data_IF_895427991983
#
_entry.id   IF_895427991983
#
_cell.length_a   1.000
_cell.length_b   1.000
_cell.length_c   1.000
_cell.angle_alpha   90.00
_cell.angle_beta   90.00
_cell.angle_gamma   90.00
#
_symmetry.space_group_name_H-M   'P 1'
#
loop_
_entity.id
_entity.type
_entity.pdbx_description
1 polymer ?
#
# COMPACT_ATOMS: atom_id res chain seq x y z
N UNK A 1 69.93 -5.67 -54.60
CA UNK A 1 70.29 -5.15 -53.51
C UNK A 1 70.28 -3.41 -53.71
N UNK A 2 69.57 -2.31 -53.42
CA UNK A 2 69.58 -1.48 -53.35
C UNK A 2 69.42 -0.58 -52.23
N UNK A 3 69.89 0.24 -51.46
CA UNK A 3 70.30 0.56 -49.46
C UNK A 3 69.04 1.52 -49.10
N UNK A 4 68.77 1.97 -48.46
CA UNK A 4 68.89 3.25 -47.25
C UNK A 4 67.16 3.67 -47.52
N UNK A 5 66.66 4.07 -46.36
CA UNK A 5 66.55 5.05 -45.72
C UNK A 5 66.36 6.60 -46.16
N UNK A 6 64.65 7.13 -45.70
CA UNK A 6 64.25 8.42 -44.95
C UNK A 6 63.20 8.65 -44.03
N UNK A 7 63.33 8.57 -43.14
CA UNK A 7 62.06 9.13 -42.43
C UNK A 7 61.02 10.41 -42.89
N UNK A 8 60.16 10.76 -42.72
CA UNK A 8 59.32 11.61 -42.46
C UNK A 8 57.98 11.63 -41.68
N UNK A 9 57.64 12.42 -40.41
CA UNK A 9 56.85 11.96 -39.46
C UNK A 9 55.48 11.56 -40.12
N UNK A 10 55.05 10.75 -39.43
CA UNK A 10 53.45 10.84 -39.34
C UNK A 10 52.88 11.44 -37.74
N UNK A 11 52.57 12.96 -37.73
CA UNK A 11 51.84 13.37 -37.08
C UNK A 11 50.26 12.71 -36.09
N UNK A 12 50.49 12.13 -35.47
CA UNK A 12 49.18 12.01 -34.76
C UNK A 12 48.81 12.94 -33.96
N UNK A 13 47.55 13.29 -34.64
CA UNK A 13 46.30 13.74 -34.59
C UNK A 13 44.93 13.31 -33.98
N UNK A 14 45.96 12.83 -32.64
CA UNK A 14 44.58 12.54 -31.22
C UNK A 14 43.57 13.56 -30.99
N UNK A 15 43.07 13.91 -32.01
CA UNK A 15 41.54 14.89 -31.70
C UNK A 15 40.29 14.15 -31.70
N UNK A 16 39.38 13.69 -30.83
CA UNK A 16 37.88 13.69 -30.65
C UNK A 16 37.70 11.76 -30.01
N UNK A 17 38.15 11.49 -29.18
CA UNK A 17 37.19 11.04 -28.55
C UNK A 17 35.94 12.23 -27.85
N UNK A 18 35.04 12.03 -28.45
CA UNK A 18 33.91 12.88 -28.34
C UNK A 18 33.28 11.84 -26.84
N UNK A 19 33.86 12.14 -25.69
CA UNK A 19 33.51 11.46 -24.34
C UNK A 19 31.88 11.46 -24.37
N UNK A 20 30.80 10.57 -24.74
CA UNK A 20 29.15 10.34 -24.78
C UNK A 20 29.33 11.15 -23.33
N UNK A 21 28.02 11.76 -23.36
CA UNK A 21 28.06 12.80 -22.03
C UNK A 21 27.46 11.88 -20.71
N UNK A 22 28.28 12.24 -20.09
CA UNK A 22 28.14 11.32 -18.90
C UNK A 22 26.77 11.45 -18.53
N UNK A 23 25.79 9.97 -18.54
CA UNK A 23 24.49 10.17 -18.07
C UNK A 23 24.63 11.13 -16.28
N UNK A 24 23.87 11.51 -16.53
CA UNK A 24 23.85 12.55 -15.44
C UNK A 24 22.90 11.74 -14.32
N UNK A 25 23.41 10.85 -13.16
CA UNK A 25 22.55 10.21 -12.21
C UNK A 25 21.47 11.21 -11.90
N UNK A 26 20.67 10.96 -11.85
CA UNK A 26 19.32 11.29 -11.13
C UNK A 26 20.05 11.81 -9.19
N UNK A 27 19.67 13.23 -9.55
CA UNK A 27 19.95 13.62 -8.46
C UNK A 27 18.55 13.67 -6.90
N UNK A 28 17.59 12.73 -7.35
CA UNK A 28 16.98 12.78 -6.41
C UNK A 28 16.36 10.74 -6.04
N UNK A 29 15.93 10.70 -4.69
CA UNK A 29 14.71 9.13 -4.60
C UNK A 29 13.56 8.98 -5.32
N UNK A 30 14.10 7.98 -5.95
CA UNK A 30 12.38 7.54 -6.60
C UNK A 30 11.82 6.64 -5.88
N UNK A 31 10.82 6.73 -5.46
CA UNK A 31 9.59 5.47 -4.43
C UNK A 31 8.64 5.19 -5.53
N UNK A 32 7.92 4.19 -6.05
CA UNK A 32 6.69 3.95 -6.38
C UNK A 32 5.71 2.86 -5.51
N UNK A 33 4.71 2.17 -6.13
CA UNK A 33 3.91 1.22 -5.34
C UNK A 33 2.21 1.36 -4.86
N UNK A 34 2.28 0.52 -3.62
CA UNK A 34 1.37 1.28 -2.83
C UNK A 34 0.28 2.33 -3.01
N UNK A 35 -0.88 2.40 -3.47
CA UNK A 35 -1.27 3.66 -2.90
C UNK A 35 -1.84 3.93 -1.52
N UNK A 36 -1.53 2.69 -0.62
CA UNK A 36 -1.78 2.60 0.94
C UNK A 36 -0.75 3.56 1.46
N UNK A 37 0.61 3.42 0.94
CA UNK A 37 2.08 3.62 1.23
C UNK A 37 2.25 4.78 0.66
N UNK A 38 1.67 5.30 -0.29
CA UNK A 38 1.88 6.65 -1.13
C UNK A 38 1.59 8.00 0.04
N UNK A 39 0.78 8.03 0.90
CA UNK A 39 0.66 8.94 1.87
C UNK A 39 1.63 8.91 3.05
N UNK A 40 2.00 8.13 3.31
CA UNK A 40 2.69 7.82 4.38
C UNK A 40 4.66 8.04 3.58
N UNK A 41 4.71 7.74 2.58
CA UNK A 41 6.15 7.87 2.10
C UNK A 41 6.51 9.20 1.81
N UNK A 42 5.09 9.87 0.91
CA UNK A 42 5.05 11.64 0.84
C UNK A 42 5.33 12.13 1.97
N UNK A 43 4.60 11.97 2.99
CA UNK A 43 4.90 12.51 4.12
C UNK A 43 6.15 12.56 4.66
N UNK A 44 6.87 11.76 4.87
CA UNK A 44 8.08 10.99 4.89
C UNK A 44 9.24 11.89 4.26
N UNK A 45 8.79 11.84 2.55
CA UNK A 45 9.67 12.80 1.64
C UNK A 45 9.18 14.11 1.99
N UNK A 46 8.34 14.67 2.52
CA UNK A 46 8.26 16.44 3.05
C UNK A 46 9.33 16.27 3.86
N UNK A 47 9.34 15.87 5.63
CA UNK A 47 9.83 15.96 6.42
C UNK A 47 11.60 15.92 6.25
N UNK A 48 12.05 14.83 5.35
CA UNK A 48 12.76 14.16 5.04
C UNK A 48 13.68 15.50 3.85
N UNK A 49 13.08 16.27 3.15
CA UNK A 49 13.83 17.60 2.13
C UNK A 49 13.65 18.75 3.54
N UNK A 50 12.77 18.76 4.17
CA UNK A 50 12.12 19.59 4.95
C UNK A 50 13.43 19.97 6.32
N UNK A 51 14.49 18.46 6.50
CA UNK A 51 15.44 18.21 7.29
C UNK A 51 16.83 18.42 7.22
N UNK A 52 16.88 17.92 5.83
CA UNK A 52 18.14 17.48 5.07
C UNK A 52 18.97 18.67 4.55
N UNK A 53 17.44 19.40 3.83
CA UNK A 53 17.89 20.50 2.76
C UNK A 53 18.12 19.91 1.44
N UNK A 54 17.58 18.65 0.95
CA UNK A 54 17.98 18.21 -0.26
C UNK A 54 16.51 17.99 -0.94
N UNK A 55 16.31 17.67 -2.07
CA UNK A 55 15.47 17.40 -2.71
C UNK A 55 14.30 16.52 -2.43
N UNK A 56 13.28 16.57 -2.30
CA UNK A 56 11.83 15.90 -1.80
C UNK A 56 12.24 14.42 -2.82
N UNK A 57 12.40 12.98 -2.34
CA UNK A 57 11.66 12.15 -3.31
C UNK A 57 10.61 12.10 -3.93
N UNK A 58 10.91 11.75 -5.09
CA UNK A 58 9.67 11.78 -6.13
C UNK A 58 8.90 10.07 -5.50
N UNK A 59 7.29 10.55 -5.37
CA UNK A 59 6.55 8.99 -4.90
C UNK A 59 5.66 9.01 -5.56
N UNK A 60 5.43 7.37 -6.46
CA UNK A 60 4.09 7.38 -7.31
C UNK A 60 3.37 6.13 -6.78
N UNK A 61 2.01 6.60 -6.92
CA UNK A 61 0.90 5.27 -6.78
C UNK A 61 0.88 5.05 -8.19
N UNK A 62 1.23 3.14 -7.80
CA UNK A 62 1.12 2.62 -9.21
C UNK A 62 0.47 1.32 -8.65
N UNK A 63 -0.31 1.52 -6.95
CA UNK A 63 -0.06 -0.19 -6.59
C UNK A 63 1.29 -1.31 -6.33
N UNK A 64 0.77 -1.90 -5.63
CA UNK A 64 1.78 -3.12 -5.01
C UNK A 64 2.21 -2.95 -6.28
N UNK A 65 1.76 -4.35 -6.76
CA UNK A 65 2.08 -4.69 -8.19
C UNK A 65 2.74 -4.34 -9.47
N UNK A 66 1.85 -3.58 -9.32
CA UNK A 66 2.81 -2.16 -10.42
C UNK A 66 4.12 -0.89 -10.33
N UNK A 67 4.46 -1.20 -8.65
CA UNK A 67 5.54 -0.40 -8.47
C UNK A 67 6.69 -1.70 -7.88
N UNK A 68 6.47 -2.94 -7.22
CA UNK A 68 7.15 -3.99 -7.96
C UNK A 68 7.56 -4.44 -9.06
N UNK A 69 6.67 -4.42 -10.17
CA UNK A 69 7.08 -4.46 -11.66
C UNK A 69 8.13 -3.59 -12.24
N UNK A 70 7.68 -2.36 -11.85
CA UNK A 70 8.56 -1.65 -12.33
C UNK A 70 9.90 -1.09 -11.46
N UNK A 71 9.65 -1.42 -10.26
CA UNK A 71 11.25 -1.58 -9.73
C UNK A 71 12.25 -2.69 -10.04
N UNK A 72 11.70 -3.77 -9.97
CA UNK A 72 12.22 -5.25 -10.67
C UNK A 72 12.70 -5.01 -12.31
N UNK A 73 12.38 -3.62 -13.18
CA UNK A 73 12.57 -4.11 -14.81
C UNK A 73 13.62 -3.51 -14.44
N UNK A 74 14.60 -3.08 -13.71
CA UNK A 74 16.41 -3.28 -14.09
C UNK A 74 16.90 -2.02 -13.06
N UNK A 75 18.60 -2.09 -13.09
CA UNK A 75 18.89 -1.08 -12.60
C UNK A 75 19.30 0.01 -12.85
N UNK A 76 19.86 1.22 -12.35
CA UNK A 76 20.09 2.72 -12.84
C UNK A 76 18.85 3.42 -12.39
N UNK A 77 19.00 4.66 -13.32
CA UNK A 77 18.34 5.65 -13.30
C UNK A 77 16.82 5.82 -13.75
N UNK A 78 17.08 4.98 -14.45
CA UNK A 78 15.21 4.67 -14.78
C UNK A 78 14.44 3.86 -14.58
N UNK A 79 14.91 3.65 -13.14
CA UNK A 79 13.76 2.30 -12.41
C UNK A 79 13.88 3.48 -10.95
N UNK A 80 12.90 3.28 -10.24
CA UNK A 80 12.75 3.16 -8.75
C UNK A 80 13.75 2.70 -7.76
N UNK A 81 14.18 3.40 -7.25
CA UNK A 81 15.02 2.84 -5.67
C UNK A 81 14.70 2.64 -4.57
N UNK A 82 12.97 2.13 -4.70
CA UNK A 82 12.59 1.96 -3.43
C UNK A 82 10.43 1.14 -4.15
N UNK A 83 10.44 0.44 -3.61
CA UNK A 83 8.80 -0.12 -4.25
C UNK A 83 8.66 -0.25 -2.91
N UNK A 84 7.53 0.69 -2.98
CA UNK A 84 6.43 0.73 -2.12
C UNK A 84 5.23 -0.16 -1.80
N UNK A 85 5.04 -1.19 -1.08
CA UNK A 85 4.07 -2.41 -1.01
C UNK A 85 3.07 -2.38 0.00
N UNK A 86 2.14 -3.04 0.39
CA UNK A 86 0.88 -3.35 1.64
C UNK A 86 1.01 -4.85 1.46
N UNK A 87 1.31 -5.47 1.11
CA UNK A 87 1.70 -7.01 1.66
C UNK A 87 3.29 -7.35 0.86
N UNK A 88 3.28 -8.65 1.54
CA UNK A 88 5.17 -9.29 1.00
C UNK A 88 5.02 -9.44 -0.48
N UNK A 89 6.65 -8.86 -1.02
CA UNK A 89 6.92 -9.29 -2.19
C UNK A 89 6.56 -11.04 -2.20
N UNK A 90 5.88 -11.45 -3.86
CA UNK A 90 5.67 -12.52 -3.60
C UNK A 90 7.19 -13.28 -4.29
N UNK A 91 7.03 -14.43 -3.90
CA UNK A 91 8.16 -15.19 -4.81
C UNK A 91 8.15 -15.09 -6.39
N UNK A 92 7.02 -15.10 -7.17
CA UNK A 92 7.39 -14.78 -8.15
C UNK A 92 8.07 -13.39 -8.65
N UNK A 93 7.23 -12.39 -8.21
CA UNK A 93 7.59 -11.19 -8.34
C UNK A 93 9.55 -11.15 -7.95
N UNK A 94 10.07 -11.80 -6.75
CA UNK A 94 11.13 -11.69 -6.57
C UNK A 94 12.15 -12.48 -7.47
N UNK A 95 11.32 -13.69 -7.71
CA UNK A 95 12.34 -14.46 -8.87
C UNK A 95 12.27 -13.53 -10.33
N UNK A 96 11.70 -12.82 -10.76
CA UNK A 96 11.31 -11.39 -11.63
C UNK A 96 12.89 -10.46 -11.42
N UNK A 97 12.69 -10.27 -10.37
CA UNK A 97 13.41 -9.18 -9.97
C UNK A 97 14.90 -9.80 -10.36
N UNK A 98 15.41 -10.93 -9.64
CA UNK A 98 16.41 -11.66 -10.00
C UNK A 98 16.81 -11.75 -11.38
N UNK A 99 16.05 -11.98 -11.94
CA UNK A 99 15.90 -12.35 -13.20
C UNK A 99 16.37 -10.73 -14.52
N UNK A 100 16.28 -10.02 -13.87
CA UNK A 100 16.57 -8.70 -14.57
C UNK A 100 17.77 -8.07 -13.57
N UNK A 101 18.34 -8.66 -13.05
CA UNK A 101 19.84 -8.19 -12.49
C UNK A 101 19.54 -7.48 -11.05
N UNK A 102 17.82 -7.37 -10.35
CA UNK A 102 17.95 -6.61 -9.26
C UNK A 102 17.97 -8.13 -8.31
N UNK A 103 18.81 -8.34 -7.42
CA UNK A 103 19.30 -9.54 -6.75
C UNK A 103 19.27 -9.28 -4.88
N UNK A 104 19.92 -8.00 -4.88
CA UNK A 104 19.75 -7.42 -3.47
C UNK A 104 18.95 -6.62 -3.25
N UNK A 105 18.01 -6.88 -2.87
CA UNK A 105 17.06 -6.18 -2.17
C UNK A 105 16.95 -6.57 -0.97
N UNK A 106 16.63 -5.20 -0.16
CA UNK A 106 16.40 -5.19 1.12
C UNK A 106 15.04 -4.70 1.50
N UNK A 107 14.18 -5.20 2.75
CA UNK A 107 13.38 -5.52 3.03
C UNK A 107 12.84 -4.26 4.15
N UNK A 108 12.09 -3.76 4.66
CA UNK A 108 11.75 -3.02 5.23
C UNK A 108 10.53 -2.95 6.00
N UNK A 109 10.05 -3.52 6.67
CA UNK A 109 8.75 -3.51 7.28
C UNK A 109 8.53 -2.17 7.90
N UNK A 110 7.37 -0.83 7.46
CA UNK A 110 7.28 0.27 8.12
C UNK A 110 6.14 0.33 9.01
N UNK A 111 5.05 -1.03 9.18
CA UNK A 111 4.26 -0.94 9.88
C UNK A 111 3.41 -1.50 9.59
N UNK A 112 1.66 -1.47 10.36
CA UNK A 112 0.75 -2.24 9.68
C UNK A 112 -0.38 -0.96 9.18
N UNK A 113 -1.76 -1.55 8.64
CA UNK A 113 -3.20 -0.58 8.39
C UNK A 113 -4.31 -1.36 8.68
N UNK A 114 -5.11 -0.88 9.05
CA UNK A 114 -6.03 -1.65 9.63
C UNK A 114 -7.40 -0.74 9.50
N UNK A 115 -8.09 -1.14 8.54
CA UNK A 115 -9.33 -0.52 8.06
C UNK A 115 -10.17 -0.93 8.83
N UNK A 116 -11.34 -0.15 9.84
CA UNK A 116 -12.15 -0.32 10.58
C UNK A 116 -13.86 -0.46 10.06
N UNK A 117 -14.59 -0.85 9.78
CA UNK A 117 -16.25 -0.68 9.84
C UNK A 117 -16.52 -0.56 11.55
N UNK A 118 -17.10 1.01 11.58
CA UNK A 118 -18.15 1.49 12.86
C UNK A 118 -18.92 1.70 12.66
N UNK A 119 -19.89 1.80 13.88
CA UNK A 119 -21.13 2.42 14.11
C UNK A 119 -21.52 3.12 15.49
N UNK A 120 -22.10 4.29 15.35
CA UNK A 120 -22.34 4.61 16.91
C UNK A 120 -22.28 3.64 18.24
N UNK A 121 -21.83 3.89 19.29
CA UNK A 121 -21.64 3.25 20.12
C UNK A 121 -23.02 2.66 20.77
N UNK A 122 -23.85 3.50 20.95
CA UNK A 122 -25.03 2.39 21.21
C UNK A 122 -26.01 1.76 20.28
N UNK A 123 -25.77 2.15 18.93
CA UNK A 123 -25.96 1.04 17.72
C UNK A 123 -25.63 -0.09 17.84
N UNK A 124 -26.46 -0.92 16.17
CA UNK A 124 -26.00 -2.39 16.77
C UNK A 124 -25.33 -2.55 16.50
N UNK A 125 -24.81 -4.42 17.21
CA UNK A 125 -23.36 -5.22 17.16
C UNK A 125 -23.67 -5.81 15.24
N UNK A 126 -22.67 -5.53 14.93
CA UNK A 126 -22.60 -6.39 13.69
C UNK A 126 -21.27 -7.65 13.93
N UNK A 127 -21.30 -8.33 13.00
CA UNK A 127 -20.46 -9.39 12.91
C UNK A 127 -20.67 -9.74 11.44
N UNK A 128 -19.83 -9.00 10.56
CA UNK A 128 -19.89 -9.29 8.83
C UNK A 128 -18.62 -10.37 8.60
N UNK A 129 -19.17 -11.18 7.93
CA UNK A 129 -18.68 -12.00 6.87
C UNK A 129 -18.11 -11.14 5.67
N UNK A 130 -17.00 -11.37 5.23
CA UNK A 130 -16.34 -10.38 3.93
C UNK A 130 -17.16 -10.83 3.10
N UNK A 131 -18.22 -11.80 2.79
CA UNK A 131 -18.84 -11.88 1.70
C UNK A 131 -20.13 -11.25 2.10
N UNK A 132 -20.49 -10.57 3.22
CA UNK A 132 -21.33 -10.01 3.52
C UNK A 132 -21.39 -7.99 3.02
N UNK A 133 -19.91 -8.08 3.19
CA UNK A 133 -19.28 -6.76 2.71
C UNK A 133 -19.40 -6.58 0.98
N UNK A 134 -19.49 -7.33 0.55
CA UNK A 134 -19.29 -7.84 -0.74
C UNK A 134 -20.55 -7.83 -1.36
N UNK A 135 -21.22 -8.75 -0.51
CA UNK A 135 -23.06 -8.37 -1.07
C UNK A 135 -23.93 -7.21 -0.64
N UNK A 136 -23.36 -6.59 0.45
CA UNK A 136 -23.81 -5.27 0.99
C UNK A 136 -23.37 -3.73 -0.14
N UNK A 137 -22.16 -3.97 -0.81
CA UNK A 137 -21.47 -3.10 -0.82
C UNK A 137 -20.86 -2.62 -2.16
N UNK A 138 -20.79 -3.70 -3.06
CA UNK A 138 -20.97 -3.65 -4.51
C UNK A 138 -21.56 -3.51 -5.02
N UNK A 139 -21.79 -2.50 -6.26
CA UNK A 139 -22.76 -1.95 -7.30
C UNK A 139 -23.44 -3.07 -7.95
N UNK A 140 -22.73 -4.21 -8.32
CA UNK A 140 -23.31 -5.39 -9.03
C UNK A 140 -22.62 -6.50 -7.95
N UNK A 141 -24.02 -7.31 -8.31
CA UNK A 141 -23.65 -8.39 -7.12
C UNK A 141 -23.74 -10.02 -8.63
N UNK A 142 -22.79 -11.21 -8.41
CA UNK A 142 -23.65 -12.13 -9.43
C UNK A 142 -25.07 -12.91 -8.75
N UNK A 143 -26.03 -12.79 -9.40
CA UNK A 143 -27.27 -13.45 -9.19
C UNK A 143 -27.43 -14.27 -10.28
N UNK A 144 -28.36 -15.63 -9.92
CA UNK A 144 -28.65 -16.71 -11.17
C UNK A 144 -27.41 -16.60 -12.72
N UNK A 145 -26.05 -16.47 -12.34
CA UNK A 145 -25.12 -16.47 -12.86
C UNK A 145 -24.87 -15.59 -14.10
N UNK A 146 -25.60 -14.27 -13.56
CA UNK A 146 -25.97 -12.59 -14.04
C UNK A 146 -25.44 -11.60 -13.41
N UNK A 147 -24.69 -10.78 -13.68
CA UNK A 147 -24.33 -9.23 -12.60
C UNK A 147 -25.60 -8.49 -12.95
N UNK A 148 -26.41 -8.61 -11.47
CA UNK A 148 -27.23 -7.31 -11.60
C UNK A 148 -26.89 -6.35 -10.97
N UNK A 149 -27.85 -4.94 -10.62
CA UNK A 149 -27.80 -4.13 -9.54
C UNK A 149 -27.80 -4.47 -8.38
N UNK A 150 -27.00 -4.43 -7.11
CA UNK A 150 -27.17 -5.17 -5.76
C UNK A 150 -28.68 -5.00 -5.82
N UNK A 151 -29.38 -6.12 -5.28
CA UNK A 151 -30.66 -5.86 -4.99
C UNK A 151 -31.15 -5.80 -3.18
N UNK A 152 -29.78 -5.80 -2.45
CA UNK A 152 -30.16 -5.80 -0.97
C UNK A 152 -30.57 -4.22 -0.30
N UNK A 153 -31.21 -4.24 0.27
CA UNK A 153 -31.37 -2.48 0.81
C UNK A 153 -31.26 -2.49 2.62
N UNK A 154 -31.21 -3.56 3.26
CA UNK A 154 -30.88 -3.83 4.67
C UNK A 154 -29.84 -4.58 4.56
N UNK A 155 -29.48 -4.92 6.06
CA UNK A 155 -28.05 -5.44 6.49
C UNK A 155 -28.77 -7.03 6.47
N UNK A 156 -29.98 -7.10 7.12
CA UNK A 156 -30.50 -8.21 7.59
C UNK A 156 -30.97 -9.50 5.95
N UNK A 157 -31.56 -8.63 4.70
CA UNK A 157 -31.28 -9.14 3.25
C UNK A 157 -29.95 -9.64 3.17
N UNK A 158 -28.85 -9.30 3.19
CA UNK A 158 -27.53 -9.23 3.27
C UNK A 158 -27.18 -10.96 3.47
N UNK A 159 -27.75 -11.06 4.81
CA UNK A 159 -27.34 -12.48 5.69
C UNK A 159 -28.02 -12.08 6.81
N UNK A 160 -28.65 -13.64 7.05
CA UNK A 160 -29.47 -13.86 8.85
C UNK A 160 -28.46 -13.33 9.74
N UNK A 161 -29.06 -12.73 10.90
CA UNK A 161 -28.03 -12.36 12.06
C UNK A 161 -27.73 -11.45 11.77
N UNK A 162 -27.21 -10.13 10.83
CA UNK A 162 -27.14 -9.03 10.51
C UNK A 162 -28.12 -7.66 11.18
N UNK A 163 -28.14 -6.91 11.53
CA UNK A 163 -29.15 -6.17 11.98
C UNK A 163 -30.01 -5.76 11.06
N UNK A 164 -31.41 -5.60 11.16
CA UNK A 164 -32.03 -4.66 10.04
C UNK A 164 -32.33 -3.52 9.57
N UNK A 165 -30.83 -2.85 9.92
CA UNK A 165 -30.68 -1.45 9.39
C UNK A 165 -30.54 -1.26 7.72
N UNK A 166 -30.91 -0.32 7.28
CA UNK A 166 -30.69 0.08 5.71
C UNK A 166 -29.70 0.33 5.78
N UNK A 167 -28.92 -0.33 4.63
CA UNK A 167 -27.20 -0.29 3.58
C UNK A 167 -26.93 1.20 3.88
N UNK A 168 -26.24 1.73 4.78
CA UNK A 168 -25.81 3.51 4.80
C UNK A 168 -24.79 3.31 5.28
N UNK A 169 -23.31 3.68 4.88
CA UNK A 169 -21.93 3.04 4.67
C UNK A 169 -21.64 4.94 4.32
N UNK A 170 -20.78 5.12 4.96
CA UNK A 170 -20.20 6.38 4.52
C UNK A 170 -18.41 5.84 4.91
N UNK A 171 -18.07 6.25 3.72
CA UNK A 171 -16.53 6.01 3.56
C UNK A 171 -15.35 7.36 2.90
N UNK A 172 -14.50 6.89 2.87
CA UNK A 172 -13.54 8.03 1.98
C UNK A 172 -13.80 8.08 0.48
N UNK A 173 -13.28 8.81 -0.23
CA UNK A 173 -13.86 9.19 -1.60
C UNK A 173 -12.76 7.74 -2.23
N UNK A 174 -13.39 8.04 -3.50
CA UNK A 174 -12.42 6.98 -4.99
C UNK A 174 -10.91 7.53 -4.86
N UNK A 175 -10.37 8.49 -4.23
CA UNK A 175 -9.15 9.02 -4.39
C UNK A 175 -8.28 8.57 -2.92
N UNK A 176 -8.78 7.87 -1.99
CA UNK A 176 -8.40 7.60 -0.65
C UNK A 176 -7.86 6.15 -0.41
N UNK A 177 -6.83 6.15 0.07
CA UNK A 177 -6.04 5.10 -0.10
C UNK A 177 -6.43 3.92 0.57
N UNK A 178 -7.55 4.65 1.60
CA UNK A 178 -8.47 4.17 2.68
C UNK A 178 -9.54 3.17 2.37
N UNK A 179 -10.17 3.86 1.02
CA UNK A 179 -10.99 3.13 0.08
C UNK A 179 -10.53 1.88 -0.29
N UNK A 180 -9.36 2.51 -1.01
CA UNK A 180 -8.70 1.18 -2.38
C UNK A 180 -7.92 -0.13 -0.92
N UNK A 181 -7.56 0.06 0.40
CA UNK A 181 -7.36 -1.03 1.38
C UNK A 181 -9.16 -1.40 0.86
N UNK A 182 -9.94 -0.74 1.71
CA UNK A 182 -11.18 -1.80 1.98
C UNK A 182 -11.91 -2.24 1.01
N UNK A 183 -12.16 -2.34 -0.48
CA UNK A 183 -12.26 -2.68 -1.76
C UNK A 183 -11.12 -3.98 -1.85
N UNK A 184 -9.91 -4.01 -1.36
CA UNK A 184 -8.91 -4.76 -1.83
C UNK A 184 -9.36 -6.17 -0.34
N UNK A 185 -9.39 -5.54 0.53
CA UNK A 185 -9.32 -6.11 2.08
C UNK A 185 -10.55 -7.26 2.37
N UNK A 186 -11.78 -6.06 2.45
CA UNK A 186 -13.17 -6.48 1.93
C UNK A 186 -14.02 -7.02 1.44
N UNK A 187 -13.80 -6.37 0.08
CA UNK A 187 -15.02 -6.24 -1.35
C UNK A 187 -14.39 -7.15 -1.85
N UNK A 188 -13.23 -7.37 -2.66
CA UNK A 188 -12.30 -8.38 -3.37
C UNK A 188 -11.87 -9.88 -2.73
N UNK A 189 -11.80 -9.57 -1.39
CA UNK A 189 -12.00 -10.55 -0.42
C UNK A 189 -13.10 -11.82 -0.52
N UNK A 190 -13.88 -11.05 0.15
CA UNK A 190 -15.76 -11.12 -0.09
C UNK A 190 -15.86 -11.88 -1.49
N UNK A 191 -15.64 -11.50 -2.57
CA UNK A 191 -16.05 -11.70 -3.95
C UNK A 191 -15.00 -13.18 -4.29
N UNK A 192 -13.86 -13.12 -3.68
CA UNK A 192 -13.29 -14.30 -4.27
C UNK A 192 -13.71 -15.60 -3.51
N UNK A 193 -14.68 -15.31 -2.90
CA UNK A 193 -15.25 -16.95 -1.90
C UNK A 193 -16.03 -17.33 -2.57
N UNK A 194 -16.92 -16.80 -3.80
CA UNK A 194 -17.72 -16.99 -4.83
C UNK A 194 -16.63 -18.12 -6.03
N UNK A 195 -16.79 -19.15 -6.46
CA UNK A 195 -15.98 -19.86 -7.19
C UNK A 195 -15.82 -18.98 -8.56
N UNK A 196 -16.69 -18.52 -9.27
CA UNK A 196 -17.09 -17.82 -10.83
C UNK A 196 -16.15 -16.53 -10.29
N UNK A 197 -16.56 -15.78 -9.58
CA UNK A 197 -15.91 -14.53 -9.41
C UNK A 197 -14.50 -15.10 -9.08
N UNK A 198 -13.55 -16.32 -8.25
CA UNK A 198 -12.06 -16.41 -8.34
C UNK A 198 -11.81 -17.06 -9.26
N UNK A 199 -12.86 -17.50 -10.45
CA UNK A 199 -12.07 -18.04 -11.81
C UNK A 199 -12.04 -16.70 -12.79
N UNK A 200 -13.07 -15.88 -12.38
CA UNK A 200 -12.53 -13.99 -13.07
C UNK A 200 -11.15 -13.49 -12.98
N UNK A 201 -11.72 -13.52 -11.58
CA UNK A 201 -9.85 -12.90 -10.99
C UNK A 201 -8.37 -13.83 -11.57
N UNK A 202 -8.37 -14.66 -11.84
CA UNK A 202 -7.79 -16.12 -11.94
C UNK A 202 -7.16 -15.52 -13.44
N UNK A 203 -8.29 -15.40 -13.85
CA UNK A 203 -7.81 -15.17 -15.89
C UNK A 203 -7.58 -13.99 -15.94
N UNK A 204 -8.69 -12.80 -15.99
CA UNK A 204 -8.45 -11.73 -15.94
C UNK A 204 -8.76 -10.74 -14.62
N UNK A 205 -7.66 -10.23 -13.90
CA UNK A 205 -7.83 -9.29 -12.87
C UNK A 205 -8.39 -8.17 -13.24
N UNK A 206 -7.52 -7.57 -14.64
CA UNK A 206 -9.13 -6.29 -14.73
C UNK A 206 -10.14 -6.04 -14.74
N UNK A 207 -10.58 -7.74 -15.46
CA UNK A 207 -12.20 -7.76 -15.56
C UNK A 207 -12.88 -8.09 -14.07
N UNK A 208 -12.03 -8.89 -13.29
CA UNK A 208 -12.42 -9.21 -11.98
C UNK A 208 -12.79 -7.41 -11.32
N UNK A 209 -11.89 -7.00 -11.00
CA UNK A 209 -11.74 -5.22 -10.38
C UNK A 209 -12.99 -4.72 -11.01
N UNK A 210 -13.33 -4.73 -12.86
CA UNK A 210 -14.55 -3.47 -13.44
C UNK A 210 -15.73 -4.45 -12.98
N UNK A 211 -15.78 -5.21 -11.72
CA UNK A 211 -17.04 -5.64 -11.86
C UNK A 211 -17.59 -5.79 -10.19
N UNK A 212 -16.44 -5.87 -9.33
CA UNK A 212 -16.07 -5.90 -7.90
C UNK A 212 -16.03 -4.84 -7.45
N UNK A 213 -15.00 -3.96 -7.45
CA UNK A 213 -14.30 -2.99 -6.96
C UNK A 213 -15.41 -1.89 -7.01
N UNK A 214 -16.63 -1.56 -8.06
CA UNK A 214 -17.55 -0.35 -7.97
C UNK A 214 -18.30 -0.70 -6.81
N UNK A 215 -18.26 0.54 -5.85
CA UNK A 215 -19.36 0.44 -4.97
C UNK A 215 -20.51 0.53 -4.96
N UNK A 216 -21.95 0.65 -4.63
CA UNK A 216 -23.32 0.71 -4.68
C UNK A 216 -23.43 2.33 -4.85
N UNK A 217 -23.61 3.34 -5.30
CA UNK A 217 -24.18 4.85 -4.73
C UNK A 217 -25.63 4.74 -3.72
N UNK A 218 -26.34 4.21 -3.69
CA UNK A 218 -27.34 4.16 -3.13
C UNK A 218 -27.84 3.53 -1.62
N UNK A 219 -25.91 2.98 -1.41
CA UNK A 219 -26.00 2.22 0.14
C UNK A 219 -24.63 2.78 0.69
N UNK A 220 -23.47 3.16 -0.52
CA UNK A 220 -22.24 3.87 -0.16
C UNK A 220 -22.39 5.27 -0.05
N UNK A 221 -21.87 6.55 1.00
CA UNK A 221 -22.03 7.53 0.37
C UNK A 221 -20.46 8.59 1.10
N UNK A 222 -19.90 8.88 -0.03
CA UNK A 222 -18.38 9.61 -0.11
C UNK A 222 -18.40 10.40 1.19
N UNK A 223 -17.80 10.86 1.82
CA UNK A 223 -17.67 11.66 3.14
C UNK A 223 -16.77 12.45 3.26
N UNK A 224 -16.05 12.44 1.90
CA UNK A 224 -14.39 13.11 1.77
C UNK A 224 -13.10 12.62 2.51
N UNK A 225 -12.03 13.49 1.97
CA UNK A 225 -10.38 12.89 2.61
C UNK A 225 -10.79 12.65 4.01
N UNK A 226 -11.71 13.17 4.96
CA UNK A 226 -11.60 13.51 6.43
C UNK A 226 -12.44 12.82 7.04
N UNK A 227 -11.49 11.84 7.53
CA UNK A 227 -12.03 10.30 8.22
C UNK A 227 -12.86 10.86 9.53
N UNK A 228 -12.02 11.75 10.34
CA UNK A 228 -12.86 12.25 11.52
C UNK A 228 -15.10 13.22 11.22
N UNK A 229 -14.64 13.24 10.11
CA UNK A 229 -16.08 13.76 9.21
C UNK A 229 -17.03 12.49 9.53
N UNK A 230 -16.29 11.29 9.23
CA UNK A 230 -17.33 10.34 9.42
C UNK A 230 -17.47 9.62 10.81
N UNK A 231 -16.73 10.16 11.77
CA UNK A 231 -16.92 9.31 13.37
C UNK A 231 -18.42 10.41 13.51
N UNK A 232 -18.55 11.73 12.87
CA UNK A 232 -19.07 12.76 13.64
C UNK A 232 -20.56 12.75 12.97
N UNK A 233 -20.24 12.20 12.16
CA UNK A 233 -22.02 11.37 11.38
C UNK A 233 -22.24 10.37 11.50
N UNK A 234 -21.37 9.19 11.93
CA UNK A 234 -22.25 8.39 12.42
C UNK A 234 -23.16 8.50 13.67
N UNK A 235 -22.54 9.25 15.05
CA UNK A 235 -23.23 10.08 16.18
C UNK A 235 -24.57 10.79 15.59
N UNK A 236 -24.86 10.92 14.63
CA UNK A 236 -25.76 11.68 14.54
C UNK A 236 -26.70 10.80 13.24
N UNK A 237 -26.40 9.94 12.91
CA UNK A 237 -26.66 9.24 11.89
C UNK A 237 -27.16 7.65 12.76
N UNK A 238 -28.08 7.49 13.47
CA UNK A 238 -28.02 6.15 14.27
C UNK A 238 -28.70 5.26 13.42
N UNK A 239 -28.04 4.00 13.33
CA UNK A 239 -28.49 2.82 12.38
C UNK A 239 -27.22 2.99 11.19
N UNK A 240 -26.12 3.93 10.54
CA UNK A 240 -25.33 3.65 9.81
C UNK A 240 -24.25 3.44 9.55
N UNK A 241 -22.93 3.11 8.67
CA UNK A 241 -21.60 2.06 9.59
C UNK A 241 -20.99 3.50 8.47
N UNK A 242 -19.77 3.15 9.41
CA UNK A 242 -18.58 4.06 8.60
C UNK A 242 -17.44 3.20 8.22
N UNK A 243 -16.58 3.62 7.31
CA UNK A 243 -15.34 3.37 7.22
C UNK A 243 -14.36 3.84 7.14
N UNK A 244 -12.98 3.49 7.85
CA UNK A 244 -11.45 4.57 8.08
C UNK A 244 -10.63 3.58 9.05
N UNK A 245 -9.50 4.64 9.01
CA UNK A 245 -8.38 3.72 9.89
C UNK A 245 -8.22 3.80 10.80
N UNK A 246 -7.99 2.84 11.59
CA UNK A 246 -7.50 2.30 12.61
C UNK A 246 -7.76 3.14 14.31
N UNK A 247 -7.02 4.44 13.85
CA UNK A 247 -6.49 5.06 14.66
C UNK A 247 -7.56 5.65 14.66
N UNK A 248 -8.39 6.52 13.76
CA UNK A 248 -10.02 7.06 14.07
C UNK A 248 -11.06 6.86 15.08
N UNK A 249 -11.28 4.89 14.98
CA UNK A 249 -12.20 4.53 16.05
C UNK A 249 -11.21 4.67 17.45
N UNK A 250 -9.74 4.24 17.46
CA UNK A 250 -8.83 3.92 18.70
C UNK A 250 -9.37 5.58 19.57
N UNK A 251 -9.25 6.97 18.83
CA UNK A 251 -9.31 8.36 19.30
C UNK A 251 -10.86 8.21 19.75
N UNK A 252 -11.42 7.91 19.29
CA UNK A 252 -13.40 8.15 19.24
C UNK A 252 -14.04 6.76 19.97
N UNK A 253 -13.58 5.86 20.79
CA UNK A 253 -14.02 4.69 21.62
C UNK A 253 -15.13 4.81 22.59
N UNK A 254 -15.37 6.52 22.84
CA UNK A 254 -16.13 6.83 23.84
C UNK A 254 -17.66 6.78 22.96
N UNK A 255 -17.22 7.19 21.83
CA UNK A 255 -18.81 7.37 21.09
C UNK A 255 -18.77 6.22 20.05
N UNK A 256 -18.32 6.01 19.44
CA UNK A 256 -18.61 4.43 18.40
C UNK A 256 -17.86 3.63 18.87
N UNK A 257 -18.16 2.27 17.84
CA UNK A 257 -17.72 1.14 17.94
C UNK A 257 -17.48 0.37 16.74
N UNK A 258 -16.38 -0.84 16.87
CA UNK A 258 -15.85 -1.38 15.36
C UNK A 258 -17.05 -2.42 15.16
N UNK A 259 -17.48 -2.92 14.22
CA UNK A 259 -17.74 -4.31 14.12
C UNK A 259 -16.57 -5.35 14.27
N UNK A 260 -16.94 -6.43 14.46
CA UNK A 260 -16.36 -7.80 13.93
C UNK A 260 -16.76 -7.97 12.47
N UNK A 261 -15.47 -8.72 12.27
CA UNK A 261 -15.02 -8.83 10.52
C UNK A 261 -14.54 -10.57 10.56
N UNK A 262 -15.48 -11.52 10.26
CA UNK A 262 -15.15 -13.16 10.38
C UNK A 262 -15.12 -13.73 12.17
N UNK A 263 -15.70 -12.90 12.63
CA UNK A 263 -15.78 -13.01 14.21
C UNK A 263 -14.93 -12.67 14.64
N UNK A 264 -13.48 -12.22 14.10
CA UNK A 264 -12.56 -10.96 14.83
C UNK A 264 -12.91 -9.39 15.25
N UNK A 265 -12.98 -8.99 15.97
CA UNK A 265 -12.58 -7.35 16.47
C UNK A 265 -11.53 -6.71 15.95
N UNK A 266 -11.44 -5.66 15.87
CA UNK A 266 -10.19 -4.38 15.40
C UNK A 266 -9.57 -4.29 16.71
N UNK A 267 -8.13 -4.71 16.68
CA UNK A 267 -7.28 -4.12 17.81
C UNK A 267 -5.67 -4.12 17.13
N UNK A 268 -4.97 -3.44 17.89
CA UNK A 268 -3.60 -3.22 18.00
C UNK A 268 -2.98 -4.91 17.73
N UNK A 269 -3.43 -5.62 18.96
CA UNK A 269 -2.87 -7.30 18.22
C UNK A 269 -3.25 -7.40 17.43
N UNK A 270 -5.04 -7.72 16.82
CA UNK A 270 -5.29 -8.28 16.02
C UNK A 270 -4.74 -8.46 15.12
N UNK A 271 -4.58 -6.48 14.82
CA UNK A 271 -4.08 -6.02 13.06
C UNK A 271 -2.53 -5.98 13.23
N UNK A 272 -1.83 -6.08 14.28
CA UNK A 272 -0.05 -6.13 14.42
C UNK A 272 -0.02 -7.97 14.02
N UNK A 273 -0.71 -9.41 14.67
CA UNK A 273 -0.69 -10.21 14.33
C UNK A 273 -1.22 -11.09 12.83
N UNK A 274 -1.94 -9.97 12.10
CA UNK A 274 -3.16 -10.43 11.01
C UNK A 274 -4.24 -11.29 11.27
N UNK A 275 -4.54 -11.72 12.41
CA UNK A 275 -5.63 -12.27 12.67
C UNK A 275 -7.29 -11.26 12.28
N UNK A 276 -7.02 -9.82 12.66
CA UNK A 276 -8.58 -9.10 11.53
C UNK A 276 -8.25 -8.91 10.23
N UNK A 277 -9.42 -9.42 9.58
CA UNK A 277 -9.29 -9.75 8.06
C UNK A 277 -8.66 -8.35 7.28
N UNK A 278 -9.05 -7.17 7.79
CA UNK A 278 -9.78 -5.95 7.08
C UNK A 278 -7.93 -5.32 7.90
N UNK A 279 -6.90 -6.22 7.81
CA UNK A 279 -5.62 -5.28 7.89
C UNK A 279 -4.70 -6.10 7.33
N UNK A 280 -3.06 -5.28 7.12
CA UNK A 280 -2.41 -5.75 6.36
C UNK A 280 -0.96 -5.28 7.09
N UNK A 281 0.35 -5.73 6.22
CA UNK A 281 1.65 -5.18 6.85
C UNK A 281 1.91 -4.37 5.69
N UNK A 282 2.66 -2.89 6.09
CA UNK A 282 3.12 -1.86 5.44
C UNK A 282 4.55 -2.17 5.22
N UNK A 283 5.23 -2.64 3.51
CA UNK A 283 7.05 -2.39 3.70
C UNK A 283 7.85 -1.26 2.27
N UNK A 284 8.59 -1.12 2.38
CA UNK A 284 9.35 -0.45 1.67
C UNK A 284 10.62 -1.89 1.21
N UNK A 285 10.69 -1.76 0.01
CA UNK A 285 11.65 -2.71 -0.76
C UNK A 285 13.21 -1.87 -1.23
N UNK A 286 13.80 -1.99 -0.94
CA UNK A 286 15.32 -1.43 -1.67
C UNK A 286 16.15 -1.69 -2.67
N UNK A 287 16.41 -1.59 -3.31
CA UNK A 287 17.61 -2.09 -4.09
C UNK A 287 18.87 -1.71 -3.24
N UNK A 288 19.61 -2.24 -2.73
CA UNK A 288 20.83 -2.38 -1.90
C UNK A 288 22.17 -1.66 -2.88
N UNK A 289 21.96 -2.30 -3.99
CA UNK A 289 23.38 -1.25 -5.11
C UNK A 289 23.17 0.08 -4.88
N UNK A 290 21.80 0.77 -4.93
CA UNK A 290 21.82 2.44 -5.09
C UNK A 290 22.09 2.97 -3.91
N UNK A 291 22.37 2.27 -2.97
CA UNK A 291 22.66 3.06 -1.55
C UNK A 291 23.87 3.36 -1.43
N UNK A 292 24.33 4.50 -1.49
CA UNK A 292 25.46 5.20 -1.86
C UNK A 292 25.62 5.66 -3.02
N UNK A 293 25.24 5.37 -4.04
CA UNK A 293 25.27 5.53 -5.61
C UNK A 293 24.04 6.97 -5.81
N UNK A 294 22.76 6.73 -5.28
CA UNK A 294 21.44 7.80 -5.45
C UNK A 294 21.51 8.55 -4.17
N UNK A 295 21.69 10.14 -4.61
CA UNK A 295 21.87 11.03 -3.60
C UNK A 295 20.75 10.77 -2.54
N UNK A 296 20.75 10.61 -1.22
CA UNK A 296 20.13 10.97 -0.27
C UNK A 296 19.04 9.51 -0.06
N UNK A 297 19.09 8.49 -0.34
CA UNK A 297 18.86 7.62 -0.25
C UNK A 297 18.94 6.94 0.81
N UNK A 298 19.98 6.97 1.67
CA UNK A 298 20.41 6.29 2.77
C UNK A 298 19.82 7.14 4.17
N UNK A 299 19.70 8.46 3.86
CA UNK A 299 19.26 9.41 4.76
C UNK A 299 17.41 9.72 4.84
N UNK A 300 17.42 9.28 3.65
CA UNK A 300 15.47 8.55 3.60
C UNK A 300 15.47 7.52 4.57
N UNK A 301 15.46 6.65 3.63
CA UNK A 301 15.76 5.38 4.54
C UNK A 301 15.61 5.39 6.08
N UNK A 302 16.92 6.38 6.83
CA UNK A 302 16.73 6.70 8.50
C UNK A 302 15.65 7.16 8.39
N UNK A 303 15.19 8.44 7.75
CA UNK A 303 14.11 9.06 8.34
C UNK A 303 12.73 8.32 8.32
N UNK A 304 12.78 7.13 7.34
CA UNK A 304 12.06 6.19 6.76
C UNK A 304 11.25 5.81 8.16
N UNK A 305 12.41 5.12 8.53
CA UNK A 305 12.76 3.77 9.98
C UNK A 305 13.34 4.85 11.52
N UNK A 306 12.93 6.19 11.58
CA UNK A 306 13.23 6.58 12.80
C UNK A 306 12.18 6.48 13.61
N UNK A 307 12.14 6.83 14.85
CA UNK A 307 11.21 6.99 15.69
C UNK A 307 10.39 8.18 15.50
N UNK A 308 10.94 9.31 15.40
CA UNK A 308 9.66 10.56 15.25
C UNK A 308 9.03 9.88 13.81
N UNK A 309 9.35 9.47 12.45
CA UNK A 309 8.09 8.72 11.69
C UNK A 309 7.86 7.70 12.14
N UNK A 310 8.28 6.26 12.10
CA UNK A 310 7.07 5.24 12.09
C UNK A 310 7.13 4.44 13.41
N UNK A 311 7.67 4.71 14.39
CA UNK A 311 7.87 4.68 15.81
C UNK A 311 7.12 4.85 16.59
N UNK A 312 6.53 4.69 17.76
CA UNK A 312 5.15 4.65 18.55
C UNK A 312 4.92 6.52 19.03
N UNK A 313 4.07 7.21 18.38
CA UNK A 313 3.94 8.24 18.87
C UNK A 313 4.70 9.36 17.89
N UNK A 314 5.35 8.24 16.41
CA UNK A 314 5.70 8.99 15.54
C UNK A 314 4.92 9.59 14.60
N UNK A 315 4.96 10.56 13.74
CA UNK A 315 4.34 11.92 13.03
C UNK A 315 3.35 10.95 11.79
N UNK A 316 4.12 9.38 11.85
CA UNK A 316 3.02 8.90 10.29
C UNK A 316 1.91 8.05 10.95
N UNK A 317 1.68 8.12 12.45
CA UNK A 317 0.75 7.65 13.73
C UNK A 317 -0.79 8.32 13.12
N UNK A 318 -0.39 9.73 13.20
CA UNK A 318 -1.50 10.39 13.01
C UNK A 318 -1.40 10.47 11.23
N UNK A 319 -1.37 9.30 10.72
CA UNK A 319 -1.75 9.47 9.34
C UNK A 319 -2.51 8.44 8.88
N UNK A 320 -2.33 7.46 10.37
CA UNK A 320 -3.41 6.30 10.39
C UNK A 320 -2.15 5.08 10.25
N UNK A 321 -0.87 5.39 10.20
CA UNK A 321 -0.03 4.03 10.33
C UNK A 321 0.00 3.42 11.52
N UNK A 322 -0.06 2.25 12.09
CA UNK A 322 -0.12 1.65 13.02
C UNK A 322 1.14 0.95 13.07
N UNK A 323 1.85 1.54 14.10
CA UNK A 323 3.41 1.18 14.02
C UNK A 323 3.68 0.18 14.83
N UNK A 324 4.87 -0.52 14.32
CA UNK A 324 5.48 -2.02 14.46
C UNK A 324 5.55 -2.01 16.12
N UNK A 325 5.74 -3.05 16.76
CA UNK A 325 6.10 -3.22 18.34
C UNK A 325 7.62 -2.80 18.32
N UNK A 326 8.14 -2.01 19.19
CA UNK A 326 9.47 -1.60 19.52
C UNK A 326 10.60 -2.35 18.99
N UNK A 327 10.47 -3.43 20.08
CA UNK A 327 11.28 -5.03 19.42
C UNK A 327 11.62 -5.04 18.12
N UNK A 328 10.73 -4.94 17.21
CA UNK A 328 10.11 -5.22 15.72
C UNK A 328 10.65 -4.21 14.93
N UNK A 329 10.39 -2.66 15.09
CA UNK A 329 10.85 -1.58 14.93
C UNK A 329 12.69 -1.39 15.03
N UNK A 330 12.81 -1.60 16.18
CA UNK A 330 14.26 -1.36 15.89
C UNK A 330 15.06 -2.28 15.36
N UNK A 331 14.10 -3.88 15.31
CA UNK A 331 15.14 -4.92 14.14
C UNK A 331 14.90 -4.04 12.54
N UNK A 332 14.28 -3.64 12.12
CA UNK A 332 13.65 -2.78 10.87
C UNK A 332 15.19 -1.42 10.74
N UNK A 333 15.66 -1.37 11.89
CA UNK A 333 16.36 -0.56 11.57
C UNK A 333 18.00 -0.83 11.72
N UNK A 334 18.09 -2.00 12.54
CA UNK A 334 19.62 -2.94 12.17
C UNK A 334 19.49 -3.39 10.95
N UNK A 335 18.04 -4.48 10.50
CA UNK A 335 18.23 -4.66 8.54
C UNK A 335 18.93 -3.22 7.93
N UNK A 336 18.46 -2.26 7.75
CA UNK A 336 18.89 -1.02 7.18
C UNK A 336 20.50 -0.65 7.73
N UNK A 337 21.04 -0.97 8.76
CA UNK A 337 22.26 -0.64 8.94
C UNK A 337 22.87 -1.32 8.77
N UNK A 338 23.13 -2.51 8.89
CA UNK A 338 23.75 -3.81 8.26
C UNK A 338 23.39 -4.03 6.52
N UNK A 339 22.25 -3.38 5.83
CA UNK A 339 22.06 -3.62 4.76
C UNK A 339 21.87 -4.98 4.43
N UNK A 340 21.00 -5.40 5.46
CA UNK A 340 20.95 -7.28 4.88
C UNK A 340 19.72 -6.92 4.19
N UNK A 341 19.87 -8.01 3.00
CA UNK A 341 19.03 -8.37 1.95
C UNK A 341 18.04 -9.57 2.37
N UNK A 342 16.93 -9.34 1.86
CA UNK A 342 15.74 -10.53 2.26
C UNK A 342 16.07 -11.41 1.33
N UNK A 343 15.79 -12.75 2.33
CA UNK A 343 15.81 -14.15 1.74
C UNK A 343 14.65 -13.96 0.83
N UNK A 344 15.00 -15.06 -0.24
CA UNK A 344 13.57 -15.40 -1.41
C UNK A 344 12.43 -15.44 -0.92
N UNK A 345 11.26 -15.01 -0.68
CA UNK A 345 10.08 -15.72 -0.34
C UNK A 345 9.53 -17.10 -0.70
N UNK A 346 9.02 -17.39 0.51
CA UNK A 346 8.49 -18.82 0.24
C UNK A 346 7.18 -18.61 -0.56
N UNK A 347 6.68 -20.09 -0.84
CA UNK A 347 5.59 -20.53 -2.01
C UNK A 347 3.93 -19.99 -1.20
#
# INVERSE_FOLDING_TARGET
MKKLLSCAAAAVALSGLAAAPAHAARDYVWAAGSSTVFPFATRTAENFAKKSGKKAPKVESLGTGGGIKLFCSGTGEGFPDIANASRPMKKAEFDQCAAKGVKDIIQIKIGFDGIVIATDKDGADYNFKTENLYMGLSKTVLKGGQFVANPNKNWDDVAGGLPGNRIQVYGPPPTSGTRDAFVELAIEAGARKYPTLDAIRSDNEKKFKSLVDPLRNDGWIDAGENDNAIVGTLTKTPGSLGVFGWSYLEENMDKIKGASVNGVRPSPQTIADGSYPLSRSLFIYVKKANIGVTPGLEEFLKEFTSDAATGRGGYLQGRGLIPLPPGQHDGQKQILNNKTVMGRPAA
#
